data_IF_055560216153
#
_entry.id   IF_055560216153
#
_cell.length_a   1.000
_cell.length_b   1.000
_cell.length_c   1.000
_cell.angle_alpha   90.00
_cell.angle_beta   90.00
_cell.angle_gamma   90.00
#
_symmetry.space_group_name_H-M   'P 1'
#
loop_
_entity.id
_entity.type
_entity.pdbx_description
1 polymer ?
#
# COMPACT_ATOMS: atom_id res chain seq x y z
N UNK A 1 -20.52 21.92 -19.13
CA UNK A 1 -20.94 20.21 -19.64
C UNK A 1 -20.33 19.97 -18.45
N UNK A 2 -20.99 18.89 -17.68
CA UNK A 2 -20.07 17.88 -16.74
C UNK A 2 -19.23 16.94 -17.20
N UNK A 3 -17.80 16.47 -17.34
CA UNK A 3 -17.22 15.29 -17.66
C UNK A 3 -17.46 14.08 -17.11
N UNK A 4 -17.63 12.96 -17.76
CA UNK A 4 -17.67 11.82 -16.35
C UNK A 4 -15.78 11.29 -16.01
N UNK A 5 -16.10 10.89 -14.71
CA UNK A 5 -14.40 10.88 -14.97
C UNK A 5 -14.58 9.55 -14.45
N UNK A 6 -13.51 8.60 -14.56
CA UNK A 6 -13.21 7.53 -14.88
C UNK A 6 -11.75 6.87 -14.45
N UNK A 7 -11.80 6.31 -13.08
CA UNK A 7 -10.81 6.10 -12.63
C UNK A 7 -10.25 4.91 -13.27
N UNK A 8 -9.01 4.88 -14.31
CA UNK A 8 -8.10 3.81 -14.77
C UNK A 8 -6.35 3.95 -14.37
N UNK A 9 -6.41 2.61 -13.79
CA UNK A 9 -4.63 2.43 -12.82
C UNK A 9 -4.60 1.01 -13.68
N UNK A 10 -3.45 1.62 -14.63
CA UNK A 10 -2.54 0.94 -15.19
C UNK A 10 -1.87 -0.30 -14.05
N UNK A 11 -1.83 -1.81 -14.78
CA UNK A 11 -1.16 -2.56 -14.56
C UNK A 11 0.34 -2.41 -14.15
N UNK A 12 1.44 -1.32 -14.60
CA UNK A 12 2.23 -1.49 -14.38
C UNK A 12 2.29 -0.44 -13.53
N UNK A 13 1.53 0.69 -12.95
CA UNK A 13 1.83 1.29 -11.61
C UNK A 13 1.22 0.26 -10.21
N UNK A 14 0.67 -0.74 -10.45
CA UNK A 14 0.24 -1.74 -9.41
C UNK A 14 1.82 -2.50 -9.48
N UNK A 15 2.34 -3.01 -10.44
CA UNK A 15 3.50 -3.55 -10.37
C UNK A 15 4.76 -2.40 -10.33
N UNK A 16 4.96 -1.24 -10.66
CA UNK A 16 5.79 -0.71 -9.28
C UNK A 16 5.73 -0.38 -8.43
N UNK A 17 4.57 -0.67 -8.03
CA UNK A 17 3.95 -0.46 -6.44
C UNK A 17 4.85 -1.58 -5.39
N UNK A 18 4.19 -2.56 -6.12
CA UNK A 18 4.54 -4.40 -5.32
C UNK A 18 6.10 -4.58 -5.37
N UNK A 19 7.09 -3.49 -6.71
CA UNK A 19 8.09 -3.71 -6.88
C UNK A 19 8.78 -2.18 -5.54
N UNK A 20 8.39 -1.60 -5.58
CA UNK A 20 8.94 -0.88 -4.44
C UNK A 20 8.27 -1.19 -2.77
N UNK A 21 7.26 -1.60 -2.67
CA UNK A 21 7.31 -2.16 -1.75
C UNK A 21 8.26 -3.44 -0.64
N UNK A 22 8.38 -4.43 -1.98
CA UNK A 22 9.13 -5.24 -1.55
C UNK A 22 11.03 -5.07 -1.27
N UNK A 23 11.05 -4.20 -2.15
CA UNK A 23 12.27 -3.31 -2.06
C UNK A 23 12.57 -2.50 -0.90
N UNK A 24 11.40 -2.25 0.35
CA UNK A 24 11.44 -1.47 1.14
C UNK A 24 12.55 -1.33 2.36
N UNK A 25 13.39 -0.46 2.61
CA UNK A 25 14.53 -0.48 3.66
C UNK A 25 14.29 -0.34 4.95
N UNK A 26 13.89 -0.91 5.55
CA UNK A 26 13.46 -1.03 6.97
C UNK A 26 14.71 -0.32 7.90
N UNK A 27 14.39 0.47 8.45
CA UNK A 27 14.80 0.88 9.81
C UNK A 27 14.86 -0.10 11.23
N UNK A 28 16.11 0.21 12.18
CA UNK A 28 15.84 -0.69 13.07
C UNK A 28 14.52 -0.42 14.37
N UNK A 29 13.66 -1.20 15.03
CA UNK A 29 12.84 -1.22 15.38
C UNK A 29 12.97 -0.16 16.67
N UNK A 30 12.07 0.77 17.45
CA UNK A 30 12.19 1.54 18.17
C UNK A 30 10.96 0.79 19.34
N UNK A 31 11.09 0.52 20.22
CA UNK A 31 9.75 -0.04 21.25
C UNK A 31 8.48 0.98 21.09
N UNK A 32 7.67 1.30 20.20
CA UNK A 32 6.37 1.87 19.63
C UNK A 32 5.53 1.20 20.26
N UNK A 33 5.31 0.28 20.92
CA UNK A 33 4.11 -0.27 20.92
C UNK A 33 2.78 0.37 20.91
N UNK A 34 2.79 1.53 21.97
CA UNK A 34 1.47 2.10 22.23
C UNK A 34 1.41 3.49 21.12
N UNK A 35 2.26 3.29 19.97
CA UNK A 35 2.14 4.30 18.88
C UNK A 35 2.39 5.49 19.09
N UNK A 36 2.75 6.17 20.20
CA UNK A 36 2.84 7.48 20.80
C UNK A 36 4.34 8.32 20.38
N UNK A 37 5.15 7.69 19.02
CA UNK A 37 6.58 7.72 18.37
C UNK A 37 6.05 8.00 16.52
N UNK A 38 4.63 7.35 16.68
CA UNK A 38 4.24 7.41 15.44
C UNK A 38 3.67 6.12 15.08
N UNK A 39 4.09 6.09 13.51
CA UNK A 39 3.38 4.29 12.91
C UNK A 39 4.36 3.34 13.24
N UNK A 40 3.49 2.48 13.83
CA UNK A 40 4.51 1.19 14.48
C UNK A 40 5.10 0.44 13.78
N UNK A 41 6.20 -0.14 13.29
CA UNK A 41 6.85 -0.33 11.91
C UNK A 41 6.47 -2.11 11.71
N UNK A 42 6.13 -2.58 13.14
CA UNK A 42 5.73 -4.27 12.71
C UNK A 42 4.46 -4.23 11.81
N UNK A 43 3.27 -2.62 12.49
CA UNK A 43 1.87 -2.81 11.63
C UNK A 43 2.32 -2.24 10.10
N UNK A 44 3.34 -1.54 10.13
CA UNK A 44 3.43 -0.91 8.59
C UNK A 44 4.25 -1.79 8.04
N UNK A 45 5.39 -2.93 8.52
CA UNK A 45 5.30 -4.16 7.83
C UNK A 45 4.48 -4.76 7.23
N UNK A 46 3.47 -5.25 8.22
CA UNK A 46 2.13 -6.21 8.06
C UNK A 46 1.24 -5.26 7.09
N UNK A 47 1.01 -4.82 6.71
CA UNK A 47 -0.03 -3.39 6.28
C UNK A 47 0.96 -3.72 4.45
N UNK A 48 2.01 -3.21 4.17
CA UNK A 48 2.99 -3.50 3.22
C UNK A 48 2.39 -4.94 2.36
N UNK A 49 2.77 -6.22 3.02
CA UNK A 49 3.13 -7.68 2.90
C UNK A 49 1.23 -7.58 2.42
N UNK A 50 0.32 -6.93 3.22
CA UNK A 50 -1.22 -7.35 3.03
C UNK A 50 -1.45 -6.74 1.41
N UNK A 51 -1.10 -5.61 1.18
CA UNK A 51 -0.74 -4.77 -0.32
C UNK A 51 -0.65 -5.51 -0.87
N UNK A 52 0.85 -5.83 -0.78
CA UNK A 52 2.01 -6.89 -2.19
C UNK A 52 0.69 -8.27 -2.27
N UNK A 53 0.57 -8.70 -1.49
CA UNK A 53 0.11 -10.64 -1.72
C UNK A 53 -1.33 -10.56 -1.48
N UNK A 54 -2.26 -9.91 -0.99
CA UNK A 54 -3.41 -9.85 -0.46
C UNK A 54 -4.38 -9.38 -0.97
N UNK A 55 -4.29 -7.62 -1.60
CA UNK A 55 -5.09 -6.71 -1.83
C UNK A 55 -5.43 -6.13 -3.04
N UNK A 56 -6.85 -6.90 -3.71
CA UNK A 56 -6.80 -6.67 -4.61
C UNK A 56 -7.26 -5.45 -5.86
N UNK A 57 -6.21 -4.86 -6.17
CA UNK A 57 -6.28 -3.39 -6.52
C UNK A 57 -7.52 -3.65 -8.10
N UNK A 58 -7.33 -4.03 -9.11
CA UNK A 58 -8.45 -4.28 -9.73
C UNK A 58 -9.26 -4.48 -9.39
N UNK A 59 -10.29 -5.70 -8.50
CA UNK A 59 -11.09 -5.44 -7.79
C UNK A 59 -12.07 -4.21 -6.93
N UNK A 60 -11.14 -3.49 -6.58
CA UNK A 60 -11.16 -2.40 -5.63
C UNK A 60 -11.39 -1.10 -6.77
N UNK A 61 -10.85 -0.86 -8.20
CA UNK A 61 -10.93 0.24 -9.02
C UNK A 61 -12.72 -0.09 -9.86
N UNK A 62 -12.77 -1.70 -10.18
CA UNK A 62 -14.08 -1.66 -10.58
C UNK A 62 -15.24 -1.32 -8.90
N UNK A 63 -15.06 -1.48 -7.45
CA UNK A 63 -15.99 -1.05 -7.00
C UNK A 63 -16.03 0.35 -6.70
N UNK A 64 -15.50 1.25 -7.50
CA UNK A 64 -15.32 2.71 -7.62
C UNK A 64 -15.87 3.68 -8.39
#
# INVERSE_FOLDING_TARGET
>A
MKKVFNIDISADVIADLHNRLKATRWIGEIDNKDWKAGTNNASLKELCEYWVDKFDWPMQQDSL
#
